data_IF_008849307629
#
_entry.id   IF_008849307629
#
_cell.length_a   1.000
_cell.length_b   1.000
_cell.length_c   1.000
_cell.angle_alpha   90.00
_cell.angle_beta   90.00
_cell.angle_gamma   90.00
#
_symmetry.space_group_name_H-M   'P 1'
#
loop_
_entity.id
_entity.type
_entity.pdbx_description
1 polymer ?
#
# COMPACT_ATOMS: atom_id res chain seq x y z
N UNK A 1 8.61 65.40 -38.34
CA UNK A 1 7.18 63.94 -38.10
C UNK A 1 6.96 63.02 -39.02
N UNK A 2 6.93 61.91 -38.60
CA UNK A 2 6.36 60.99 -39.90
C UNK A 2 7.71 59.97 -40.50
N UNK A 3 8.11 59.25 -39.76
CA UNK A 3 8.98 57.80 -40.76
C UNK A 3 9.65 56.81 -40.00
N UNK A 4 9.35 56.83 -39.23
CA UNK A 4 10.36 55.69 -38.10
C UNK A 4 9.61 54.50 -37.68
N UNK A 5 8.88 53.59 -38.38
CA UNK A 5 7.96 52.42 -37.79
C UNK A 5 8.23 51.37 -38.87
N UNK A 6 9.01 51.18 -39.81
CA UNK A 6 9.01 50.43 -40.81
C UNK A 6 10.29 48.92 -40.72
N UNK A 7 11.04 49.24 -40.17
CA UNK A 7 12.11 48.48 -40.33
C UNK A 7 12.25 47.27 -39.31
N UNK A 8 11.34 47.11 -38.41
CA UNK A 8 11.30 45.98 -37.89
C UNK A 8 11.26 44.41 -38.17
N UNK A 9 10.20 44.61 -39.51
CA UNK A 9 9.22 43.31 -39.74
C UNK A 9 9.88 42.81 -41.01
N UNK A 10 11.00 42.95 -41.58
CA UNK A 10 11.73 42.33 -42.64
C UNK A 10 12.97 41.41 -42.43
N UNK A 11 13.13 40.96 -40.90
CA UNK A 11 14.15 40.35 -40.67
C UNK A 11 13.82 38.70 -39.89
N UNK A 12 12.35 38.71 -40.20
CA UNK A 12 11.57 37.64 -39.37
C UNK A 12 10.99 36.48 -40.63
N UNK A 13 11.20 36.95 -41.73
CA UNK A 13 10.66 36.29 -42.95
C UNK A 13 11.72 35.37 -43.91
N UNK A 14 12.66 35.76 -44.13
CA UNK A 14 13.55 34.71 -44.84
C UNK A 14 13.83 33.77 -43.95
N UNK A 15 14.05 33.81 -43.06
CA UNK A 15 13.97 32.51 -42.02
C UNK A 15 13.36 30.82 -42.08
N UNK A 16 12.00 31.54 -42.48
CA UNK A 16 10.64 30.33 -42.54
C UNK A 16 11.10 29.21 -43.97
N UNK A 17 11.25 30.76 -45.12
CA UNK A 17 12.29 29.64 -46.17
C UNK A 17 13.05 28.86 -46.34
N UNK A 18 14.20 29.21 -45.31
CA UNK A 18 15.21 28.33 -45.76
C UNK A 18 14.83 26.98 -44.64
N UNK A 19 13.85 26.90 -43.56
CA UNK A 19 13.20 25.68 -42.81
C UNK A 19 12.89 24.32 -43.90
N UNK A 20 12.04 25.43 -44.77
CA UNK A 20 11.37 24.69 -45.57
C UNK A 20 12.07 23.75 -47.14
N UNK A 21 13.22 23.62 -46.77
CA UNK A 21 13.78 23.36 -47.67
C UNK A 21 15.32 22.47 -47.60
N UNK A 22 15.09 22.19 -46.57
CA UNK A 22 16.45 21.55 -45.39
C UNK A 22 16.31 20.41 -44.86
N UNK A 23 16.46 19.03 -45.39
CA UNK A 23 16.37 17.96 -44.49
C UNK A 23 17.20 17.81 -43.14
N UNK A 24 17.69 18.56 -43.37
CA UNK A 24 18.70 18.16 -41.83
C UNK A 24 17.89 19.23 -40.68
N UNK A 25 17.04 19.93 -40.78
CA UNK A 25 16.22 20.95 -40.21
C UNK A 25 15.18 19.81 -39.56
N UNK A 26 14.30 19.32 -40.19
CA UNK A 26 12.99 18.53 -40.29
C UNK A 26 13.74 17.71 -39.20
N UNK A 27 14.62 17.10 -39.63
CA UNK A 27 14.87 15.48 -38.38
C UNK A 27 15.61 16.31 -37.06
N UNK A 28 16.09 17.90 -37.19
CA UNK A 28 16.48 18.31 -35.44
C UNK A 28 15.18 18.53 -34.77
N UNK A 29 14.41 18.87 -35.36
CA UNK A 29 12.64 19.47 -35.06
C UNK A 29 12.43 18.13 -34.62
N UNK A 30 11.93 16.95 -35.19
CA UNK A 30 11.58 15.62 -34.72
C UNK A 30 12.38 15.21 -33.63
N UNK A 31 13.57 15.02 -33.70
CA UNK A 31 14.10 14.14 -32.64
C UNK A 31 14.06 14.79 -31.51
N UNK A 32 14.17 16.29 -31.38
CA UNK A 32 13.48 17.07 -29.86
C UNK A 32 12.34 17.03 -29.52
N UNK A 33 11.24 16.94 -30.07
CA UNK A 33 9.57 16.49 -29.99
C UNK A 33 9.73 15.32 -29.57
N UNK A 34 10.31 13.94 -30.06
CA UNK A 34 10.59 12.57 -29.92
C UNK A 34 11.41 12.92 -28.16
N UNK A 35 12.56 13.19 -28.03
CA UNK A 35 13.27 12.95 -26.91
C UNK A 35 12.84 13.96 -25.76
N UNK A 36 11.54 15.25 -25.84
CA UNK A 36 10.33 15.53 -24.57
C UNK A 36 9.58 14.82 -24.41
N UNK A 37 9.11 14.16 -25.44
CA UNK A 37 8.03 12.87 -24.99
C UNK A 37 8.09 11.71 -24.20
N UNK A 38 9.50 11.37 -24.90
CA UNK A 38 10.35 10.61 -24.03
C UNK A 38 10.58 10.50 -22.54
N UNK A 39 10.83 11.82 -22.50
CA UNK A 39 11.15 12.62 -21.06
C UNK A 39 10.28 12.67 -19.96
N UNK A 40 8.87 13.26 -20.60
CA UNK A 40 8.13 13.46 -20.09
C UNK A 40 7.64 12.25 -19.39
N UNK A 41 7.34 10.77 -20.38
CA UNK A 41 7.29 9.19 -20.11
C UNK A 41 7.65 8.67 -19.14
N UNK A 42 9.24 9.09 -19.07
CA UNK A 42 10.03 8.31 -18.02
C UNK A 42 9.81 9.57 -17.02
N UNK A 43 9.36 10.15 -16.47
CA UNK A 43 9.45 10.99 -15.50
C UNK A 43 8.10 10.65 -14.90
N UNK A 44 7.13 10.28 -15.53
CA UNK A 44 5.61 10.06 -15.06
C UNK A 44 5.75 8.40 -14.73
N UNK A 45 6.57 7.39 -14.99
CA UNK A 45 6.91 6.08 -14.76
C UNK A 45 7.70 6.05 -14.13
N UNK A 46 8.52 7.05 -13.57
CA UNK A 46 9.16 7.08 -12.08
C UNK A 46 8.43 7.63 -10.94
N UNK A 47 7.77 8.92 -11.36
CA UNK A 47 7.01 9.02 -10.16
C UNK A 47 5.60 7.84 -9.66
N UNK A 48 5.53 7.16 -10.60
CA UNK A 48 4.43 5.91 -10.30
C UNK A 48 5.47 5.00 -9.69
N UNK A 49 6.52 4.93 -10.12
CA UNK A 49 7.78 3.66 -9.34
C UNK A 49 7.91 3.85 -8.02
N UNK A 50 8.27 5.26 -7.61
CA UNK A 50 8.70 5.89 -6.31
C UNK A 50 7.24 5.68 -5.54
N UNK A 51 5.92 6.49 -5.88
CA UNK A 51 4.81 5.87 -5.17
C UNK A 51 4.25 4.46 -4.60
N UNK A 52 4.78 3.31 -5.89
CA UNK A 52 4.68 2.23 -5.67
C UNK A 52 5.72 1.64 -4.67
N UNK A 53 7.00 2.29 -4.54
CA UNK A 53 7.88 1.76 -3.87
C UNK A 53 7.70 2.15 -2.24
N UNK A 54 7.09 3.00 -1.70
CA UNK A 54 6.71 4.15 -0.93
C UNK A 54 5.50 3.13 -0.42
N UNK A 55 4.56 2.81 -1.41
CA UNK A 55 3.52 1.61 -0.59
C UNK A 55 4.09 0.67 -0.37
N UNK A 56 4.45 -0.01 -1.46
CA UNK A 56 5.58 -1.52 -0.88
C UNK A 56 6.42 -1.62 0.20
N UNK A 57 7.06 -0.81 0.42
CA UNK A 57 7.64 -0.15 1.74
C UNK A 57 6.60 -0.26 3.06
N UNK A 58 6.05 0.28 2.94
CA UNK A 58 5.09 0.03 4.37
C UNK A 58 4.53 -0.92 4.32
N UNK A 59 3.86 -1.60 3.07
CA UNK A 59 2.84 -2.93 3.21
C UNK A 59 3.94 -3.69 4.31
N UNK A 60 5.05 -3.90 3.77
CA UNK A 60 6.01 -4.73 4.36
C UNK A 60 6.35 -5.02 5.47
N UNK A 61 6.49 -3.43 6.12
CA UNK A 61 6.67 -3.24 7.00
C UNK A 61 5.93 -3.71 8.42
N UNK A 62 4.34 -3.35 7.65
CA UNK A 62 3.08 -3.81 8.73
C UNK A 62 3.20 -5.36 8.25
N UNK A 63 3.72 -6.34 7.39
CA UNK A 63 3.37 -7.57 7.69
C UNK A 63 4.64 -8.25 8.76
N UNK A 64 6.00 -7.39 8.34
CA UNK A 64 6.81 -8.20 9.45
C UNK A 64 6.58 -7.43 10.98
N UNK A 65 6.05 -7.05 10.90
CA UNK A 65 5.10 -6.70 12.27
C UNK A 65 4.49 -7.24 13.02
N UNK A 66 3.33 -8.10 11.98
CA UNK A 66 2.28 -9.10 12.29
C UNK A 66 2.60 -9.89 12.32
N UNK A 67 3.78 -10.34 11.39
CA UNK A 67 4.45 -11.71 11.67
C UNK A 67 5.28 -11.99 13.48
N UNK A 68 6.08 -11.18 13.79
CA UNK A 68 6.61 -11.01 14.80
C UNK A 68 5.35 -10.93 15.84
N UNK A 69 4.40 -10.42 16.03
CA UNK A 69 3.66 -9.98 16.97
C UNK A 69 2.90 -11.80 16.90
N UNK A 70 2.13 -12.51 15.68
CA UNK A 70 1.85 -13.84 15.74
C UNK A 70 3.13 -14.71 16.30
N UNK A 71 4.56 -14.28 15.90
CA UNK A 71 5.47 -15.59 16.14
C UNK A 71 5.65 -15.31 18.50
N UNK A 72 5.45 -14.35 18.68
CA UNK A 72 5.62 -13.85 20.09
C UNK A 72 4.00 -14.36 20.69
N UNK A 73 2.88 -14.43 20.07
CA UNK A 73 1.36 -15.03 20.56
C UNK A 73 1.89 -16.82 20.60
N UNK A 74 2.18 -17.27 19.21
CA UNK A 74 2.26 -19.07 18.96
C UNK A 74 3.39 -18.82 20.12
N UNK A 75 4.61 -18.76 20.37
CA UNK A 75 5.67 -18.71 21.61
C UNK A 75 5.10 -18.73 23.47
N UNK A 76 3.97 -18.17 23.39
CA UNK A 76 2.93 -18.04 24.27
C UNK A 76 3.94 -16.99 25.54
N UNK A 77 4.64 -16.00 24.53
CA UNK A 77 4.83 -14.21 25.45
C UNK A 77 3.76 -13.62 25.23
N UNK A 78 3.07 -13.44 24.84
CA UNK A 78 1.57 -12.64 24.62
C UNK A 78 0.52 -13.31 24.86
N UNK A 79 -0.52 -12.75 24.77
CA UNK A 79 -2.06 -13.05 24.70
C UNK A 79 -2.65 -12.38 23.69
N UNK A 80 -3.45 -13.69 23.07
CA UNK A 80 -4.35 -13.27 21.83
C UNK A 80 -5.06 -11.88 22.26
N UNK A 81 -5.97 -11.19 23.42
CA UNK A 81 -6.28 -10.20 23.80
C UNK A 81 -4.94 -9.03 23.20
N UNK A 82 -4.37 -9.21 23.67
CA UNK A 82 -3.23 -8.11 23.46
C UNK A 82 -2.53 -7.96 22.05
N UNK A 83 -2.50 -9.00 21.47
CA UNK A 83 -2.33 -8.77 19.96
C UNK A 83 -3.24 -8.22 18.82
N UNK A 84 -4.54 -9.15 19.73
CA UNK A 84 -5.86 -8.45 18.82
C UNK A 84 -6.12 -7.06 19.13
N UNK A 85 -5.87 -5.86 20.21
CA UNK A 85 -5.76 -4.58 20.28
C UNK A 85 -4.55 -3.94 19.11
N UNK A 86 -3.44 -4.83 19.38
CA UNK A 86 -2.57 -4.08 18.01
C UNK A 86 -2.94 -4.43 16.37
N UNK A 87 -3.78 -5.66 16.57
CA UNK A 87 -3.89 -5.68 14.92
C UNK A 87 -5.06 -4.39 14.49
N UNK A 88 -5.78 -4.22 15.74
CA UNK A 88 -7.26 -2.95 15.74
C UNK A 88 -6.52 -2.01 15.47
N UNK A 89 -5.26 -1.38 16.06
CA UNK A 89 -4.81 -0.37 16.19
C UNK A 89 -4.11 -0.15 14.87
N UNK A 90 -3.45 -0.85 14.34
CA UNK A 90 -2.69 -1.29 12.71
C UNK A 90 -3.56 -0.89 11.89
N UNK A 91 -4.99 -1.48 12.05
CA UNK A 91 -5.95 -1.53 11.13
C UNK A 91 -6.87 -0.80 10.71
N UNK A 92 -7.27 0.19 12.46
CA UNK A 92 -7.70 1.69 12.24
C UNK A 92 -7.51 2.51 10.73
N UNK A 93 -6.16 2.73 10.70
CA UNK A 93 -5.47 3.39 9.28
C UNK A 93 -6.13 3.18 7.95
N UNK A 94 -6.70 2.06 8.06
CA UNK A 94 -7.44 0.91 6.65
C UNK A 94 -8.60 1.07 6.88
N UNK A 95 -9.83 1.37 6.89
CA UNK A 95 -11.04 1.35 6.77
C UNK A 95 -11.63 -0.15 5.86
N UNK A 96 -10.57 -0.03 4.70
CA UNK A 96 -11.18 -1.34 3.56
C UNK A 96 -11.05 -2.22 4.00
N UNK A 97 -9.53 -2.65 5.12
CA UNK A 97 -9.11 -4.00 5.52
C UNK A 97 -10.33 -4.49 6.65
N UNK A 98 -10.33 -3.20 7.39
CA UNK A 98 -11.93 -3.69 8.25
C UNK A 98 -12.97 -3.74 8.35
N UNK A 99 -13.63 -2.93 6.89
CA UNK A 99 -14.36 -3.91 5.94
C UNK A 99 -14.69 -5.38 5.35
N UNK A 100 -13.32 -5.92 5.54
CA UNK A 100 -13.15 -6.91 4.91
C UNK A 100 -13.31 -8.04 6.08
N UNK A 101 -12.48 -7.69 7.47
CA UNK A 101 -12.72 -8.23 8.58
C UNK A 101 -13.78 -8.16 9.03
N UNK A 102 -15.04 -7.52 9.04
CA UNK A 102 -15.94 -7.18 9.36
C UNK A 102 -17.23 -8.68 8.84
N UNK A 103 -16.92 -8.56 7.21
CA UNK A 103 -17.82 -9.53 6.35
C UNK A 103 -17.38 -11.45 6.69
N UNK A 104 -15.83 -10.90 6.75
CA UNK A 104 -15.18 -12.24 6.88
C UNK A 104 -15.45 -12.97 7.90
N UNK A 105 -14.80 -12.86 9.35
CA UNK A 105 -14.66 -13.01 10.48
C UNK A 105 -16.21 -12.87 11.12
N UNK A 106 -16.15 -14.08 12.23
CA UNK A 106 -17.52 -14.65 12.98
C UNK A 106 -16.41 -13.52 14.06
N UNK A 107 -18.40 -13.01 14.73
CA UNK A 107 -18.14 -12.28 16.08
C UNK A 107 -19.23 -11.54 15.93
N UNK A 108 -19.66 -10.47 17.20
CA UNK A 108 -20.18 -9.62 17.24
C UNK A 108 -19.63 -8.05 17.41
N UNK A 109 -18.85 -7.74 17.59
CA UNK A 109 -17.38 -6.81 17.70
C UNK A 109 -16.49 -6.77 17.11
N UNK A 110 -16.03 -6.03 17.08
CA UNK A 110 -14.55 -5.72 15.76
C UNK A 110 -13.72 -6.27 16.74
N UNK A 111 -13.27 -6.42 17.85
CA UNK A 111 -12.51 -6.64 18.62
C UNK A 111 -12.85 -8.10 18.90
N UNK A 112 -14.12 -8.86 18.77
CA UNK A 112 -13.77 -10.17 18.26
C UNK A 112 -13.78 -11.07 16.95
N UNK A 113 -14.20 -10.10 16.47
CA UNK A 113 -13.73 -10.72 14.63
C UNK A 113 -12.35 -10.59 14.60
N UNK A 114 -11.51 -9.41 14.53
CA UNK A 114 -10.38 -9.35 14.96
C UNK A 114 -9.69 -10.13 15.60
N UNK A 115 -10.02 -10.62 16.95
CA UNK A 115 -9.54 -11.80 17.35
C UNK A 115 -9.89 -13.14 16.51
N UNK A 116 -10.85 -13.33 15.55
CA UNK A 116 -10.81 -14.54 14.95
C UNK A 116 -9.69 -14.12 13.98
N UNK A 117 -9.71 -13.24 13.04
CA UNK A 117 -8.50 -13.19 12.29
C UNK A 117 -7.54 -13.00 12.78
N UNK A 118 -6.53 -12.80 14.11
CA UNK A 118 -5.28 -13.29 14.30
C UNK A 118 -5.81 -14.94 14.47
N UNK A 119 -6.32 -15.43 14.73
CA UNK A 119 -6.13 -17.11 14.84
C UNK A 119 -5.84 -17.68 13.49
N UNK A 120 -6.52 -16.76 12.77
CA UNK A 120 -6.66 -17.04 11.18
C UNK A 120 -4.88 -16.97 10.80
N UNK A 121 -4.19 -16.18 10.98
CA UNK A 121 -2.89 -15.62 10.94
C UNK A 121 -1.88 -16.63 11.35
N UNK A 122 -2.81 -16.99 13.01
CA UNK A 122 -1.77 -18.36 13.68
C UNK A 122 -1.27 -19.31 12.99
N UNK A 123 -2.68 -20.02 12.38
CA UNK A 123 -3.15 -21.42 12.15
C UNK A 123 -2.37 -21.41 10.43
N UNK A 124 -2.13 -19.84 9.96
CA UNK A 124 -1.41 -19.82 9.01
C UNK A 124 0.55 -20.53 9.23
N UNK A 125 0.73 -20.50 10.24
CA UNK A 125 1.65 -20.18 10.77
C UNK A 125 2.24 -21.71 11.30
N UNK A 126 0.85 -22.06 12.37
CA UNK A 126 1.26 -23.31 12.74
C UNK A 126 1.38 -24.47 11.87
N UNK A 127 1.00 -24.34 10.76
CA UNK A 127 0.89 -25.28 9.54
C UNK A 127 2.32 -26.10 9.24
N UNK A 128 3.66 -25.25 10.32
CA UNK A 128 4.90 -25.84 9.78
C UNK A 128 5.27 -26.14 11.43
N UNK A 129 4.32 -26.13 12.11
CA UNK A 129 4.89 -26.92 13.45
C UNK A 129 4.46 -28.39 13.95
N UNK A 130 4.82 -29.39 14.19
CA UNK A 130 4.45 -30.33 14.76
C UNK A 130 3.05 -31.08 15.34
N UNK A 131 1.78 -31.68 14.66
CA UNK A 131 0.89 -31.67 14.92
C UNK A 131 0.31 -31.69 16.76
N UNK A 132 1.48 -31.97 17.25
CA UNK A 132 1.21 -32.07 19.17
C UNK A 132 1.24 -30.77 19.86
N UNK A 133 2.06 -30.05 18.79
CA UNK A 133 2.66 -28.15 19.62
C UNK A 133 1.35 -27.27 19.00
N UNK A 134 0.88 -27.42 17.33
CA UNK A 134 -0.46 -27.23 16.74
C UNK A 134 -1.56 -27.41 18.03
N UNK A 135 -1.69 -28.38 18.08
CA UNK A 135 -3.00 -29.08 19.08
C UNK A 135 -3.05 -28.30 20.34
N UNK A 136 -1.91 -27.80 20.98
CA UNK A 136 -1.56 -27.23 22.41
C UNK A 136 -2.37 -26.03 22.07
N UNK A 137 -0.83 -24.94 21.20
CA UNK A 137 -1.14 -24.06 20.67
C UNK A 137 -2.59 -23.60 20.45
N UNK A 138 -3.46 -23.79 19.74
CA UNK A 138 -5.21 -24.06 19.14
C UNK A 138 -5.84 -24.21 20.19
N UNK A 139 -5.90 -24.75 20.84
CA UNK A 139 -6.36 -25.23 22.61
C UNK A 139 -6.51 -23.71 23.29
N UNK A 140 -5.02 -23.46 23.39
CA UNK A 140 -4.57 -22.40 24.56
C UNK A 140 -5.23 -21.12 23.45
N UNK A 141 -5.06 -20.99 22.34
CA UNK A 141 -6.14 -19.85 21.23
C UNK A 141 -7.55 -19.50 21.70
N UNK A 142 -7.89 -20.87 21.42
CA UNK A 142 -9.11 -20.79 21.24
C UNK A 142 -9.85 -20.55 23.37
N UNK A 143 -9.37 -21.29 24.51
CA UNK A 143 -9.83 -21.03 25.69
C UNK A 143 -9.48 -19.50 25.93
N UNK A 144 -8.31 -18.75 25.17
CA UNK A 144 -8.44 -17.07 25.40
C UNK A 144 -9.53 -16.58 24.59
N UNK A 145 -9.57 -17.00 23.40
CA UNK A 145 -10.81 -16.51 22.78
C UNK A 145 -12.34 -16.62 23.57
N UNK A 146 -12.63 -18.08 23.90
CA UNK A 146 -14.01 -18.38 25.09
C UNK A 146 -14.17 -16.83 26.07
N UNK A 147 -12.61 -17.16 26.68
CA UNK A 147 -12.82 -15.92 28.01
C UNK A 147 -12.60 -13.92 27.33
N UNK A 148 -12.28 -13.79 26.09
CA UNK A 148 -12.58 -13.09 25.89
C UNK A 148 -14.26 -12.61 25.63
N UNK A 149 -14.62 -12.76 24.81
CA UNK A 149 -16.19 -13.40 24.35
C UNK A 149 -16.92 -13.44 25.57
N UNK A 150 -16.52 -14.23 26.85
CA UNK A 150 -17.69 -13.98 28.01
C UNK A 150 -17.55 -12.48 28.60
N UNK A 151 -16.65 -12.23 28.89
CA UNK A 151 -16.37 -11.16 29.31
C UNK A 151 -17.05 -9.98 28.76
N UNK A 152 -17.62 -9.77 27.62
CA UNK A 152 -17.62 -8.90 26.50
C UNK A 152 -19.17 -8.82 26.72
N UNK A 153 -19.72 -9.97 26.51
CA UNK A 153 -21.50 -10.01 27.24
C UNK A 153 -22.11 -9.64 28.02
N UNK A 154 -21.10 -9.42 29.47
CA UNK A 154 -21.47 -9.18 30.73
C UNK A 154 -21.77 -7.75 30.94
N UNK A 155 -21.22 -6.95 30.31
CA UNK A 155 -21.17 -5.43 30.10
C UNK A 155 -22.58 -4.26 29.25
N UNK A 156 -22.88 -5.09 28.14
CA UNK A 156 -24.16 -4.50 27.29
C UNK A 156 -25.41 -5.33 28.08
N UNK A 157 -26.00 -5.56 29.12
CA UNK A 157 -27.07 -5.57 30.08
C UNK A 157 -27.23 -4.65 31.26
#
# INVERSE_FOLDING_TARGET
MLTIRLAAFFLIVPMTALVAQSEWGASLVIDMFQSKSVREELKEDNEIRANLEVINTEIQRRIAIKEALIAELIAGRTTLAKVTDQFLVMNQSRPEYMTIIRSSCPGNSDFEKTAHNVIGYANGELSRLPESQQAEIRARLQAELQCLSGTHTAVTN
#
